data_IF_347801412300
#
_entry.id   IF_347801412300
#
_cell.length_a   1.000
_cell.length_b   1.000
_cell.length_c   1.000
_cell.angle_alpha   90.00
_cell.angle_beta   90.00
_cell.angle_gamma   90.00
#
_symmetry.space_group_name_H-M   'P 1'
#
loop_
_entity.id
_entity.type
_entity.pdbx_description
1 polymer ?
#
# COMPACT_ATOMS: atom_id res chain seq x y z
N UNK A 1 7.32 -17.79 8.07
CA UNK A 1 5.86 -16.94 7.92
C UNK A 1 5.04 -17.85 7.06
N UNK A 2 3.91 -17.96 7.54
CA UNK A 2 2.86 -18.36 6.76
C UNK A 2 2.49 -17.60 5.56
N UNK A 3 2.00 -17.54 4.66
CA UNK A 3 1.29 -17.02 3.73
C UNK A 3 -0.37 -16.08 4.84
N UNK A 4 -0.50 -14.87 4.43
CA UNK A 4 -1.88 -14.74 4.81
C UNK A 4 -3.34 -15.49 4.30
N UNK A 5 -4.08 -15.82 5.06
CA UNK A 5 -5.07 -16.80 5.06
C UNK A 5 -5.71 -15.82 3.84
N UNK A 6 -6.99 -16.45 3.24
CA UNK A 6 -7.80 -15.91 1.91
C UNK A 6 -8.43 -14.79 2.73
N UNK A 7 -9.49 -15.22 3.70
CA UNK A 7 -9.63 -13.97 4.52
C UNK A 7 -9.12 -12.85 4.48
N UNK A 8 -7.63 -12.80 5.19
CA UNK A 8 -6.62 -11.53 5.34
C UNK A 8 -6.46 -11.14 3.77
N UNK A 9 -6.75 -11.74 2.84
CA UNK A 9 -6.30 -11.07 1.51
C UNK A 9 -7.42 -10.41 1.16
N UNK A 10 -8.56 -11.14 1.30
CA UNK A 10 -9.76 -10.40 1.05
C UNK A 10 -9.90 -9.16 1.70
N UNK A 11 -9.96 -8.84 3.24
CA UNK A 11 -9.79 -7.83 3.57
C UNK A 11 -9.05 -6.73 3.35
N UNK A 12 -7.71 -7.40 3.09
CA UNK A 12 -6.46 -6.15 2.56
C UNK A 12 -6.92 -5.38 1.57
N UNK A 13 -7.71 -6.01 -0.11
CA UNK A 13 -7.77 -5.60 -0.70
C UNK A 13 -9.04 -4.56 -0.10
N UNK A 14 -10.01 -5.02 0.27
CA UNK A 14 -11.28 -4.44 0.86
C UNK A 14 -11.11 -3.12 1.09
N UNK A 15 -10.21 -2.85 2.64
CA UNK A 15 -9.63 -1.75 3.16
C UNK A 15 -8.74 -1.15 2.25
N UNK A 16 -7.62 -1.56 1.81
CA UNK A 16 -7.05 -0.22 0.71
C UNK A 16 -8.02 0.26 -0.45
N UNK A 17 -9.20 -0.59 -1.02
CA UNK A 17 -9.55 0.19 -1.81
C UNK A 17 -10.70 1.33 -1.19
N UNK A 18 -11.30 0.68 -0.32
CA UNK A 18 -12.03 1.90 0.45
C UNK A 18 -11.40 3.07 0.70
N UNK A 19 -9.90 2.80 1.12
CA UNK A 19 -8.99 3.99 1.47
C UNK A 19 -9.02 4.93 0.33
N UNK A 20 -8.40 3.94 -0.53
CA UNK A 20 -8.04 4.88 -1.73
C UNK A 20 -9.33 5.36 -2.54
N UNK A 21 -10.47 5.54 -2.29
CA UNK A 21 -11.63 5.89 -3.11
C UNK A 21 -12.02 7.01 -2.16
N UNK A 22 -11.63 7.38 -0.64
CA UNK A 22 -11.94 8.41 0.13
C UNK A 22 -11.26 9.26 0.37
N UNK A 23 -9.88 8.58 0.01
CA UNK A 23 -8.47 10.44 0.48
C UNK A 23 -7.78 10.25 -1.61
N UNK A 24 -7.97 9.08 -2.02
CA UNK A 24 -7.12 9.29 -3.64
C UNK A 24 -7.84 9.63 -4.43
N UNK A 25 -8.95 10.65 -4.74
CA UNK A 25 -10.17 10.23 -5.88
C UNK A 25 -9.24 10.15 -7.26
N UNK A 26 -7.96 10.78 -7.13
CA UNK A 26 -6.88 10.50 -8.38
C UNK A 26 -6.82 9.26 -9.16
N UNK A 27 -7.31 7.99 -7.82
CA UNK A 27 -6.99 6.15 -8.06
C UNK A 27 -8.21 6.01 -8.99
N UNK A 28 -8.53 5.35 -9.82
CA UNK A 28 -9.52 4.80 -10.18
C UNK A 28 -9.58 3.18 -9.74
N UNK A 29 -8.49 2.79 -9.23
CA UNK A 29 -8.57 1.69 -8.05
C UNK A 29 -7.32 0.94 -7.52
N UNK A 30 -7.30 -0.19 -6.92
CA UNK A 30 -6.52 -0.65 -6.17
C UNK A 30 -6.31 -1.85 -6.62
N UNK A 31 -4.96 -2.44 -7.23
CA UNK A 31 -4.70 -3.93 -7.50
C UNK A 31 -3.83 -4.30 -5.98
N UNK A 32 -4.12 -5.63 -5.81
CA UNK A 32 -2.92 -6.47 -4.83
C UNK A 32 -3.22 -7.92 -5.24
N UNK A 33 -1.65 -7.41 -5.53
CA UNK A 33 -0.99 -9.23 -5.62
C UNK A 33 0.09 -9.67 -4.68
N UNK A 34 -0.69 -11.28 -4.31
CA UNK A 34 -0.15 -11.78 -2.78
C UNK A 34 1.03 -12.81 -3.76
N UNK A 35 2.52 -13.00 -3.28
CA UNK A 35 3.29 -13.70 -3.15
C UNK A 35 3.86 -14.38 -2.38
N UNK A 36 3.88 -15.13 -1.84
CA UNK A 36 4.42 -15.95 -0.55
C UNK A 36 3.51 -15.01 1.23
N UNK A 37 4.25 -14.13 1.85
CA UNK A 37 4.38 -13.56 2.61
C UNK A 37 4.05 -12.33 2.57
N UNK A 38 4.22 -12.08 0.86
CA UNK A 38 4.34 -10.15 0.90
C UNK A 38 3.16 -10.05 -0.14
N UNK A 39 2.67 -8.59 -0.37
CA UNK A 39 1.38 -8.14 -1.09
C UNK A 39 2.19 -7.35 -1.63
N UNK A 40 2.27 -7.26 -2.75
CA UNK A 40 2.43 -5.97 -3.45
C UNK A 40 1.29 -4.88 -4.24
N UNK A 41 1.26 -3.81 -3.87
CA UNK A 41 0.10 -2.82 -4.36
C UNK A 41 0.75 -2.03 -5.04
N UNK A 42 -0.40 -1.71 -6.00
CA UNK A 42 -0.50 -0.75 -7.21
C UNK A 42 -1.66 0.09 -7.01
N UNK A 43 -1.84 1.45 -7.75
CA UNK A 43 -2.40 2.46 -8.05
C UNK A 43 -3.08 2.20 -9.57
N UNK A 44 -3.95 1.92 -10.02
CA UNK A 44 -4.79 2.38 -11.20
C UNK A 44 -5.03 3.69 -11.51
N UNK A 45 -4.45 4.79 -12.52
CA UNK A 45 -4.61 5.97 -12.72
C UNK A 45 -5.90 5.16 -13.99
N UNK A 46 -6.73 6.73 -14.27
CA UNK A 46 -7.91 7.13 -15.09
C UNK A 46 -7.43 6.57 -16.43
N UNK A 47 -6.10 6.37 -17.22
CA UNK A 47 -5.75 6.33 -18.14
C UNK A 47 -5.52 4.69 -18.36
N UNK A 48 -6.10 4.24 -17.65
CA UNK A 48 -5.52 2.57 -17.40
C UNK A 48 -4.18 2.09 -16.85
N UNK A 49 -3.33 3.20 -17.03
CA UNK A 49 -2.28 3.32 -16.00
C UNK A 49 -1.98 2.56 -14.52
N UNK A 50 -1.41 1.22 -14.62
CA UNK A 50 -0.93 0.82 -12.89
C UNK A 50 0.55 1.43 -12.84
N UNK A 51 0.50 1.92 -11.46
CA UNK A 51 2.30 2.59 -10.89
C UNK A 51 1.93 1.82 -9.41
N UNK A 52 3.20 1.09 -9.84
CA UNK A 52 3.68 0.25 -8.33
C UNK A 52 3.60 1.56 -6.89
N UNK A 53 2.80 1.25 -6.00
CA UNK A 53 3.01 1.94 -4.76
C UNK A 53 3.72 1.58 -3.64
N UNK A 54 3.30 0.63 -3.19
CA UNK A 54 4.06 0.07 -1.90
C UNK A 54 3.66 -1.94 -1.91
N UNK A 55 5.14 -2.32 -1.48
CA UNK A 55 4.96 -3.64 -0.64
C UNK A 55 4.62 -4.05 0.69
N UNK A 56 3.52 -4.89 1.04
CA UNK A 56 3.30 -4.66 2.28
C UNK A 56 3.80 -6.42 3.06
N UNK A 57 4.42 -6.79 3.76
CA UNK A 57 5.17 -8.03 4.28
C UNK A 57 3.80 -8.76 5.74
N UNK A 58 3.64 -9.58 5.73
CA UNK A 58 2.39 -9.75 6.48
C UNK A 58 3.56 -10.90 8.08
N UNK A 59 2.80 -9.97 9.12
CA UNK A 59 3.12 -10.19 10.13
C UNK A 59 2.85 -11.09 11.17
N UNK A 60 1.50 -12.10 10.36
CA UNK A 60 0.84 -12.80 11.28
C UNK A 60 -0.45 -12.09 11.60
N UNK A 61 -0.54 -10.49 11.76
CA UNK A 61 -1.72 -9.92 11.64
C UNK A 61 -2.52 -9.58 10.60
N UNK A 62 -3.92 -9.22 10.34
CA UNK A 62 -4.46 -8.48 9.74
C UNK A 62 -4.37 -7.01 9.75
N UNK A 63 -4.30 -6.76 10.86
CA UNK A 63 -4.11 -5.38 11.55
C UNK A 63 -2.62 -4.75 10.84
N UNK A 64 -1.65 -5.45 11.26
CA UNK A 64 -0.36 -4.89 11.30
C UNK A 64 0.78 -5.49 9.90
N UNK A 65 1.08 -4.20 9.36
CA UNK A 65 2.30 -5.34 8.31
C UNK A 65 2.98 -4.22 8.06
N UNK A 66 4.55 -5.07 7.88
CA UNK A 66 5.76 -4.73 7.15
C UNK A 66 5.57 -3.50 6.23
N UNK A 67 6.06 -2.48 5.77
CA UNK A 67 5.91 -1.20 5.33
C UNK A 67 7.36 -1.32 4.17
N UNK A 68 7.29 -1.49 2.57
CA UNK A 68 7.77 -1.16 2.10
C UNK A 68 7.97 0.14 0.51
N UNK A 69 8.46 0.77 0.63
CA UNK A 69 7.99 1.77 -0.36
C UNK A 69 8.68 1.45 -1.59
N UNK A 70 7.78 1.67 -2.80
CA UNK A 70 8.28 1.75 -4.41
C UNK A 70 9.00 2.74 -4.63
N UNK A 71 10.39 2.15 -5.18
CA UNK A 71 10.86 3.16 -5.26
C UNK A 71 11.52 3.50 -6.91
N UNK A 72 11.43 4.15 -7.66
CA UNK A 72 11.04 4.48 -9.24
C UNK A 72 12.69 4.31 -9.83
N UNK A 73 13.20 5.19 -9.03
CA UNK A 73 14.48 5.23 -8.98
C UNK A 73 15.94 4.24 -8.52
N UNK A 74 15.45 3.12 -7.82
CA UNK A 74 15.87 1.84 -8.01
C UNK A 74 15.05 0.88 -8.59
N UNK A 75 14.00 1.32 -9.66
CA UNK A 75 13.57 -0.01 -10.05
C UNK A 75 12.40 -1.23 -9.09
N UNK A 76 12.62 -0.69 -7.63
CA UNK A 76 12.56 -1.66 -6.64
C UNK A 76 11.50 -0.98 -5.23
N UNK A 77 11.37 -2.69 -4.11
CA UNK A 77 10.88 -1.94 -3.17
C UNK A 77 12.03 -1.92 -1.73
N UNK A 78 11.84 -0.53 -1.14
CA UNK A 78 12.74 -0.74 -0.23
C UNK A 78 12.21 -0.24 1.02
N UNK A 79 12.37 -0.77 2.61
CA UNK A 79 11.55 -1.61 3.53
C UNK A 79 11.92 0.21 4.20
N UNK A 80 10.63 0.68 4.29
CA UNK A 80 10.54 2.24 4.87
C UNK A 80 9.51 2.18 6.04
N UNK A 81 9.34 3.94 6.76
CA UNK A 81 8.66 4.26 7.98
C UNK A 81 7.48 4.65 7.46
N UNK A 82 6.41 4.17 7.60
CA UNK A 82 5.18 5.51 7.87
C UNK A 82 5.44 6.76 8.53
N UNK A 83 4.40 7.70 8.06
CA UNK A 83 4.24 8.69 8.63
C UNK A 83 4.42 8.26 10.42
N UNK A 84 3.84 7.64 10.64
CA UNK A 84 3.51 7.43 11.98
C UNK A 84 5.18 7.22 12.84
N UNK A 85 5.98 6.91 11.61
CA UNK A 85 7.32 6.40 12.28
C UNK A 85 7.53 4.87 13.06
N UNK A 86 6.99 4.08 12.52
CA UNK A 86 6.58 2.91 12.78
C UNK A 86 6.85 1.98 11.24
N UNK A 87 7.72 1.16 11.53
CA UNK A 87 8.44 -0.11 10.21
C UNK A 87 7.24 -1.22 10.24
N UNK A 88 6.14 -0.86 10.50
CA UNK A 88 5.06 -1.69 10.58
C UNK A 88 3.50 -0.89 10.78
N UNK A 89 2.23 -1.36 10.63
CA UNK A 89 1.58 -0.35 10.80
C UNK A 89 -0.61 -1.12 9.89
N UNK A 90 -1.25 0.08 10.08
CA UNK A 90 -2.20 -0.10 9.36
C UNK A 90 -2.12 -0.09 7.47
N UNK A 91 -2.31 -1.15 7.15
CA UNK A 91 -2.32 -0.77 5.54
C UNK A 91 -3.09 0.40 4.83
N UNK A 92 -3.87 0.90 5.20
CA UNK A 92 -4.44 2.29 5.35
C UNK A 92 -3.62 3.45 5.62
N UNK A 93 -2.31 3.72 6.70
CA UNK A 93 -1.68 4.70 7.00
C UNK A 93 -0.73 4.28 5.75
N UNK A 94 -0.73 2.84 5.63
CA UNK A 94 0.71 2.85 4.46
C UNK A 94 0.18 2.91 2.93
N UNK A 95 -0.91 3.10 2.74
CA UNK A 95 -1.55 3.57 1.30
C UNK A 95 -1.50 5.27 1.69
N UNK A 96 -1.65 5.72 2.28
CA UNK A 96 -1.64 7.20 2.37
C UNK A 96 -0.38 7.87 2.47
N UNK A 97 0.40 7.29 3.11
CA UNK A 97 2.18 7.10 3.38
C UNK A 97 2.37 7.25 1.70
N UNK A 98 2.21 6.26 0.92
CA UNK A 98 2.66 6.28 -0.27
C UNK A 98 2.24 6.61 -1.20
N UNK A 99 0.59 7.01 -1.54
CA UNK A 99 0.40 7.85 -2.47
C UNK A 99 0.47 9.15 -2.25
N UNK A 100 0.81 9.51 -0.81
CA UNK A 100 1.36 11.21 -0.44
C UNK A 100 2.22 11.12 -1.28
N UNK A 101 3.60 10.56 -1.12
CA UNK A 101 4.87 11.09 -2.00
C UNK A 101 4.59 10.86 -3.81
N UNK A 102 4.02 9.84 -4.05
CA UNK A 102 3.62 9.49 -5.55
C UNK A 102 2.69 10.58 -6.39
N UNK A 103 1.33 10.87 -5.64
CA UNK A 103 0.82 11.85 -6.12
C UNK A 103 0.35 13.14 -5.89
N UNK A 104 1.35 13.16 -4.72
CA UNK A 104 1.49 14.70 -4.47
C UNK A 104 0.32 15.11 -3.61
N UNK A 105 0.35 15.04 -2.46
CA UNK A 105 -0.90 15.36 -1.90
C UNK A 105 -0.33 16.77 -0.81
N UNK A 106 -0.88 18.24 -1.21
CA UNK A 106 -0.18 18.55 -0.65
C UNK A 106 -0.23 19.53 1.32
N UNK A 107 -1.00 18.53 1.43
CA UNK A 107 -1.27 18.21 2.78
C UNK A 107 -0.87 17.61 3.99
N UNK A 108 -0.07 16.95 2.98
CA UNK A 108 0.78 15.50 3.69
C UNK A 108 1.35 16.77 4.33
N UNK A 109 2.32 18.13 4.07
CA UNK A 109 3.44 18.68 4.98
C UNK A 109 2.80 19.66 6.16
N UNK A 110 1.46 19.64 6.19
CA UNK A 110 0.62 20.85 6.78
C UNK A 110 0.34 20.00 8.26
#
# INVERSE_FOLDING_TARGET
>A
MAAPPASTKTSLQQRLSARARQRWPQLDGIDVRFRGVFAYVSGRLPAGETIPLMRLRYGGSAARWGFAMYLASKNGYQDSVLQTGQFAGAPEDALDTACGLYLGDPTAWI
#
